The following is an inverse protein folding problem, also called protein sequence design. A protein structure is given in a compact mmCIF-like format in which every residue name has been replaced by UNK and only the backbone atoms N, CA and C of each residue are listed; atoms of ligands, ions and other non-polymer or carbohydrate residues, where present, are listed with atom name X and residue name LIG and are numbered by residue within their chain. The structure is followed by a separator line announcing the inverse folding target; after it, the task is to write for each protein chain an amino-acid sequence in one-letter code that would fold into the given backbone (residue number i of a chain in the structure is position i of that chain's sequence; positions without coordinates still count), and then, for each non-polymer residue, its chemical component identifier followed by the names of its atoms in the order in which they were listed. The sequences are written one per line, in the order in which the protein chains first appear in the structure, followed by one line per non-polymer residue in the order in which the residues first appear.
data_IF_114022362348
#
_entry.id   IF_114022362348
#
_cell.length_a   1.000
_cell.length_b   1.000
_cell.length_c   1.000
_cell.angle_alpha   90.00
_cell.angle_beta   90.00
_cell.angle_gamma   90.00
#
_symmetry.space_group_name_H-M   'P 1'
#
loop_
_entity.id
_entity.type
_entity.pdbx_description
1 polymer ?
#
# COMPACT_ATOMS: atom_id res chain seq x y z
N UNK A 1 10.74 16.97 14.55
CA UNK A 1 9.37 16.62 14.46
C UNK A 1 9.70 15.37 14.28
N UNK A 2 8.67 14.85 15.40
CA UNK A 2 7.78 13.17 14.86
C UNK A 2 7.41 13.05 13.90
N UNK A 3 7.61 12.55 12.59
CA UNK A 3 6.78 12.80 11.70
C UNK A 3 5.46 11.20 11.84
N UNK A 4 4.22 12.29 12.71
CA UNK A 4 2.70 11.44 12.78
C UNK A 4 3.33 10.28 13.73
N UNK A 5 2.22 10.49 15.17
CA UNK A 5 1.72 9.57 15.86
C UNK A 5 1.10 8.38 15.47
N UNK A 6 0.68 7.26 15.71
CA UNK A 6 0.29 6.00 14.56
C UNK A 6 -1.28 6.56 14.87
N UNK A 7 -1.55 7.34 15.98
CA UNK A 7 -2.62 7.87 16.58
C UNK A 7 -3.53 8.77 15.48
N UNK A 8 -2.23 9.55 14.82
CA UNK A 8 -2.93 10.51 13.93
C UNK A 8 -2.91 10.10 12.80
N UNK A 9 -2.14 8.74 12.07
CA UNK A 9 -2.39 8.49 10.88
C UNK A 9 -3.54 7.33 10.61
N UNK A 10 -3.98 6.86 11.93
CA UNK A 10 -4.98 5.95 11.63
C UNK A 10 -6.28 7.24 12.00
N UNK A 11 -5.96 8.68 12.65
CA UNK A 11 -7.52 9.05 12.82
C UNK A 11 -8.01 9.70 11.30
N UNK A 12 -6.25 9.88 10.39
CA UNK A 12 -6.74 10.30 9.03
C UNK A 12 -7.29 9.25 7.99
N UNK A 13 -6.59 7.76 8.31
CA UNK A 13 -6.76 6.84 7.30
C UNK A 13 -8.16 6.00 8.21
N UNK A 14 -8.63 6.01 9.16
CA UNK A 14 -9.66 5.48 9.40
C UNK A 14 -11.04 4.90 8.63
N UNK A 15 -11.23 3.98 8.25
CA UNK A 15 -12.29 3.87 7.47
C UNK A 15 -12.19 3.86 6.10
N UNK A 16 -10.42 4.71 5.59
CA UNK A 16 -10.12 4.55 4.32
C UNK A 16 -9.57 3.35 3.91
N UNK A 17 -9.88 3.18 2.33
CA UNK A 17 -9.27 1.94 1.77
C UNK A 17 -7.75 2.12 1.44
N UNK A 18 -7.03 1.29 1.74
CA UNK A 18 -5.75 0.73 1.79
C UNK A 18 -5.38 -0.55 0.94
N UNK A 19 -3.95 -0.56 0.71
CA UNK A 19 -3.19 -1.61 0.10
C UNK A 19 -2.73 -2.29 1.57
N UNK A 20 -2.89 -4.00 2.00
CA UNK A 20 -2.44 -3.74 3.09
C UNK A 20 -1.55 -5.38 2.80
N UNK A 21 -0.11 -5.27 3.00
CA UNK A 21 0.75 -6.66 3.04
C UNK A 21 0.27 -7.60 3.78
N UNK A 22 0.14 -8.84 2.85
CA UNK A 22 0.05 -9.98 3.28
C UNK A 22 1.36 -10.52 3.53
N UNK A 23 1.37 -12.31 4.45
CA UNK A 23 2.71 -13.09 4.34
C UNK A 23 3.46 -13.16 3.51
N UNK A 24 3.03 -13.59 2.46
CA UNK A 24 3.82 -13.82 1.11
C UNK A 24 4.35 -12.46 0.28
N UNK A 25 4.21 -11.33 1.12
CA UNK A 25 4.86 -9.92 0.02
C UNK A 25 3.78 -9.48 -0.67
N UNK A 26 2.49 -9.90 -0.98
CA UNK A 26 1.23 -9.77 -1.90
C UNK A 26 0.38 -8.55 -1.28
N UNK A 27 0.40 -7.05 -1.77
CA UNK A 27 -0.71 -6.15 -0.90
C UNK A 27 -2.16 -6.19 -1.46
N UNK A 28 -3.09 -6.46 -0.93
CA UNK A 28 -4.11 -6.52 -1.37
C UNK A 28 -5.33 -5.83 -0.77
N UNK A 29 -6.80 -5.52 -1.07
CA UNK A 29 -7.36 -4.44 -0.98
C UNK A 29 -7.91 -4.49 0.72
N UNK A 30 -7.43 -3.42 1.39
CA UNK A 30 -8.30 -3.59 2.71
C UNK A 30 -9.00 -2.46 3.03
N UNK A 31 -9.58 -1.85 4.40
CA UNK A 31 -10.18 -1.25 5.13
C UNK A 31 -9.65 -0.77 6.44
N UNK A 32 -9.09 0.26 6.98
CA UNK A 32 -8.16 0.73 8.26
C UNK A 32 -9.91 0.22 9.26
N UNK A 33 -9.73 -0.61 10.15
CA UNK A 33 -10.72 -0.57 11.08
C UNK A 33 -10.51 -0.33 12.60
N UNK A 34 -9.07 -0.84 12.92
CA UNK A 34 -8.43 -0.38 14.39
C UNK A 34 -7.17 -0.06 14.20
N UNK A 35 -7.25 0.50 15.43
CA UNK A 35 -5.59 0.81 15.68
C UNK A 35 -4.93 -0.02 17.04
N UNK A 36 -3.98 -0.79 16.99
CA UNK A 36 -3.30 -1.42 18.37
C UNK A 36 -2.24 -0.91 19.01
N UNK A 37 -1.64 -0.78 20.17
CA UNK A 37 -0.74 -0.29 20.84
C UNK A 37 0.13 0.67 20.21
N UNK A 38 -1.03 1.77 19.54
CA UNK A 38 -0.44 3.54 19.18
C UNK A 38 0.14 3.19 17.47
N UNK A 39 0.52 1.70 17.24
CA UNK A 39 1.24 2.00 15.94
C UNK A 39 0.89 0.45 14.98
N UNK A 40 0.15 -0.38 15.23
CA UNK A 40 -0.36 -1.60 14.40
C UNK A 40 -1.72 -1.13 13.93
N UNK A 41 -1.96 -1.53 12.57
CA UNK A 41 -2.92 -0.82 12.30
C UNK A 41 -4.05 -2.20 11.85
N UNK A 42 -5.11 -2.37 12.79
CA UNK A 42 -6.12 -3.52 12.21
C UNK A 42 -7.24 -3.08 10.80
N UNK A 43 -6.50 -3.97 9.82
CA UNK A 43 -7.15 -3.85 8.69
C UNK A 43 -8.58 -4.88 8.30
N UNK A 44 -9.51 -4.76 7.34
CA UNK A 44 -9.83 -5.54 7.10
C UNK A 44 -9.73 -5.95 5.56
N UNK A 45 -9.60 -6.84 4.96
CA UNK A 45 -9.37 -7.28 3.50
C UNK A 45 -10.91 -7.62 2.95
N UNK A 46 -11.24 -7.00 1.91
CA UNK A 46 -12.46 -7.22 0.93
C UNK A 46 -12.70 -8.82 0.91
N UNK A 47 -13.64 -9.49 1.22
CA UNK A 47 -14.10 -10.30 1.42
C UNK A 47 -13.99 -11.35 2.34
N UNK A 48 -13.19 -10.31 3.44
CA UNK A 48 -13.01 -11.29 4.81
C UNK A 48 -13.80 -10.40 5.54
N UNK A 49 -14.24 -11.26 6.79
CA UNK A 49 -15.01 -10.79 8.45
C UNK A 49 -14.50 -10.39 8.98
N UNK A 50 -13.01 -10.82 9.22
CA UNK A 50 -12.25 -10.93 9.85
C UNK A 50 -11.03 -9.23 10.32
N UNK A 51 -10.45 -9.03 11.27
CA UNK A 51 -9.91 -7.75 10.79
C UNK A 51 -8.31 -8.54 11.95
N UNK A 52 -7.02 -8.08 10.49
CA UNK A 52 -6.24 -8.48 10.62
C UNK A 52 -4.93 -7.64 11.13
N UNK A 53 -4.53 -7.73 12.45
CA UNK A 53 -3.02 -6.41 12.17
C UNK A 53 -1.94 -7.12 12.04
N UNK A 54 -1.43 -5.52 11.53
CA UNK A 54 -0.32 -5.73 10.60
C UNK A 54 0.67 -4.80 11.59
N UNK A 55 2.23 -5.09 11.96
CA UNK A 55 2.83 -4.65 12.67
C UNK A 55 3.92 -3.74 11.97
N UNK A 56 4.36 -2.47 12.00
CA UNK A 56 4.88 -1.27 11.85
C UNK A 56 3.51 -0.59 10.86
N UNK A 57 2.79 -0.78 10.39
CA UNK A 57 1.82 -0.30 9.58
C UNK A 57 2.09 0.53 8.32
N UNK A 58 2.03 1.88 8.17
CA UNK A 58 2.63 2.83 7.29
C UNK A 58 3.93 2.89 7.38
N UNK A 59 4.89 2.98 8.90
CA UNK A 59 5.73 3.33 8.82
C UNK A 59 7.41 2.41 8.87
N UNK A 60 7.07 1.25 8.38
CA UNK A 60 8.03 -0.59 9.04
C UNK A 60 8.36 -0.42 7.31
N UNK A 61 9.41 -0.47 7.12
CA UNK A 61 10.31 -0.84 6.00
C UNK A 61 10.37 -2.59 6.30
N UNK A 62 9.94 -2.77 4.75
CA UNK A 62 8.94 -2.29 4.01
C UNK A 62 7.58 -2.24 4.91
N UNK A 63 6.96 -1.17 4.42
CA UNK A 63 5.51 -0.74 4.61
C UNK A 63 4.70 -1.83 4.98
N UNK A 64 3.91 -2.30 5.70
CA UNK A 64 2.78 -3.00 5.65
C UNK A 64 1.99 -2.78 5.20
N UNK A 65 1.52 -1.24 5.15
CA UNK A 65 0.24 -0.51 4.42
C UNK A 65 0.74 0.65 3.85
N UNK A 66 0.00 0.60 2.54
CA UNK A 66 0.00 1.05 1.39
C UNK A 66 -1.30 2.34 0.78
N UNK A 67 -1.17 3.39 0.45
CA UNK A 67 -2.58 3.62 0.34
C UNK A 67 -2.85 3.25 -1.32
N UNK A 68 -4.13 2.84 -1.20
CA UNK A 68 -4.85 2.22 -2.66
C UNK A 68 -5.42 4.00 -3.30
N UNK A 69 -3.96 4.60 -3.55
CA UNK A 69 -4.33 5.87 -4.66
C UNK A 69 -3.20 5.61 -5.57
N UNK A 70 -3.88 5.69 -6.94
CA UNK A 70 -3.15 6.37 -7.99
C UNK A 70 -1.78 7.47 -7.60
N UNK A 71 -1.25 7.90 -7.91
CA UNK A 71 0.10 8.63 -7.61
C UNK A 71 -0.28 9.33 -9.03
N UNK A 72 -0.02 10.82 -8.82
CA UNK A 72 -0.10 11.56 -9.93
C UNK A 72 1.33 11.27 -10.90
N UNK A 73 1.37 11.46 -12.53
CA UNK A 73 2.45 11.05 -13.31
C UNK A 73 3.35 11.76 -13.28
N UNK A 74 3.18 13.04 -12.71
CA UNK A 74 4.31 14.17 -12.02
C UNK A 74 5.30 13.69 -10.86
N UNK A 75 5.13 12.73 -10.38
CA UNK A 75 5.51 11.55 -9.23
C UNK A 75 5.97 10.18 -9.66
N UNK A 76 5.81 9.74 -10.66
CA UNK A 76 6.39 8.37 -11.45
C UNK A 76 7.50 8.82 -12.50
N UNK A 77 8.87 8.67 -12.18
CA UNK A 77 9.83 8.17 -12.81
C UNK A 77 10.69 7.19 -12.74
N UNK A 78 11.60 6.89 -13.56
CA UNK A 78 12.54 5.82 -13.53
C UNK A 78 13.03 5.99 -11.81
N UNK A 79 13.37 4.66 -11.41
CA UNK A 79 13.76 4.35 -9.86
C UNK A 79 12.86 4.68 -8.93
N UNK A 80 11.65 5.07 -9.50
CA UNK A 80 9.71 5.22 -8.19
C UNK A 80 9.92 3.75 -7.68
N UNK A 81 10.06 3.65 -6.13
CA UNK A 81 9.11 2.38 -6.33
C UNK A 81 7.50 2.35 -5.53
N UNK A 82 6.71 1.72 -6.39
CA UNK A 82 5.54 1.41 -6.52
C UNK A 82 4.80 0.59 -5.89
N UNK A 83 3.76 0.38 -5.57
CA UNK A 83 2.84 -0.72 -6.04
C UNK A 83 2.26 -1.35 -7.14
N UNK A 84 2.43 -1.83 -7.76
CA UNK A 84 1.58 -2.18 -8.73
C UNK A 84 0.82 -3.42 -9.23
N UNK A 85 -0.06 -3.51 -9.70
CA UNK A 85 -1.05 -4.49 -9.44
C UNK A 85 -0.21 -5.58 -11.10
N UNK A 86 -0.50 -7.06 -10.56
CA UNK A 86 -0.20 -7.96 -10.75
C UNK A 86 -0.81 -8.61 -12.29
N UNK A 87 -2.28 -8.66 -11.95
CA UNK A 87 -3.35 -9.08 -12.94
C UNK A 87 -4.35 -7.97 -12.87
N UNK A 88 -4.58 -7.43 -13.97
CA UNK A 88 -5.70 -6.79 -14.45
C UNK A 88 -7.28 -7.36 -13.73
N UNK A 89 -7.34 -9.11 -13.86
CA UNK A 89 -8.52 -10.05 -13.40
C UNK A 89 -8.73 -9.89 -11.39
N UNK A 90 -7.35 -9.51 -11.28
CA UNK A 90 -7.03 -9.99 -9.56
C UNK A 90 -6.78 -8.88 -9.06
N UNK A 91 -7.33 -8.58 -7.87
CA UNK A 91 -7.06 -7.13 -7.18
C UNK A 91 -5.25 -7.51 -6.19
N UNK A 92 -4.56 -8.32 -6.51
CA UNK A 92 -3.06 -8.30 -6.47
C UNK A 92 -2.36 -7.25 -6.52
N UNK A 93 -1.58 -6.92 -5.12
CA UNK A 93 -0.46 -6.15 -5.68
C UNK A 93 1.00 -5.75 -4.82
N UNK A 94 1.58 -5.75 -6.01
CA UNK A 94 3.78 -6.07 -5.46
C UNK A 94 4.39 -4.84 -5.48
N UNK A 95 4.97 -4.62 -4.91
CA UNK A 95 5.86 -3.93 -4.94
C UNK A 95 6.98 -3.77 -6.22
N UNK A 96 7.38 -3.26 -6.27
CA UNK A 96 8.29 -3.08 -7.72
C UNK A 96 8.78 -1.44 -8.05
N UNK A 97 9.74 -1.25 -8.74
CA UNK A 97 10.46 0.33 -9.08
C UNK A 97 10.08 0.10 -10.61
N UNK A 98 9.63 1.29 -10.73
CA UNK A 98 9.07 1.96 -12.27
C UNK A 98 10.78 1.34 -12.93
N UNK A 99 10.63 0.91 -14.09
CA UNK A 99 11.80 0.82 -14.87
C UNK A 99 11.77 1.84 -16.19
N UNK A 100 10.68 2.34 -16.68
CA UNK A 100 10.22 3.16 -18.18
C UNK A 100 9.18 3.29 -17.67
N UNK A 101 8.82 5.00 -18.58
CA UNK A 101 7.68 5.80 -18.66
C UNK A 101 7.93 6.30 -19.78
N UNK A 102 6.72 5.93 -20.39
CA UNK A 102 6.03 6.39 -21.72
C UNK A 102 5.31 7.24 -21.43
N UNK A 103 5.73 8.21 -22.46
CA UNK A 103 4.50 9.74 -22.25
C UNK A 103 3.40 9.50 -23.42
N UNK A 104 3.54 8.52 -24.25
CA UNK A 104 2.65 8.55 -25.34
C UNK A 104 2.31 7.61 -25.83
N UNK A 105 1.25 6.57 -25.68
CA UNK A 105 0.34 6.69 -24.52
C UNK A 105 1.50 6.85 -23.38
N UNK A 106 0.54 7.46 -22.31
CA UNK A 106 1.28 7.01 -20.43
C UNK A 106 0.84 6.09 -20.26
N UNK A 107 2.28 5.12 -20.14
CA UNK A 107 2.87 3.89 -19.64
C UNK A 107 3.73 3.91 -19.09
N UNK A 108 4.04 2.38 -17.74
CA UNK A 108 4.56 2.60 -16.98
C UNK A 108 5.11 1.00 -16.73
N UNK A 109 6.27 0.40 -17.10
CA UNK A 109 7.07 -0.51 -16.69
C UNK A 109 7.59 -0.57 -15.45
N UNK A 110 6.81 -1.59 -14.82
CA UNK A 110 7.82 -1.98 -13.10
C UNK A 110 8.37 -3.35 -12.86
N UNK A 111 9.42 -2.94 -12.80
CA UNK A 111 9.86 -4.21 -12.23
C UNK A 111 9.62 -4.63 -10.97
N UNK A 112 8.82 -5.75 -10.46
CA UNK A 112 8.97 -6.55 -9.35
C UNK A 112 10.02 -6.55 -8.40
N UNK A 113 10.17 -6.37 -6.72
CA UNK A 113 11.45 -7.18 -6.63
C UNK A 113 10.91 -8.88 -6.79
N UNK A 114 12.09 -9.85 -6.46
CA UNK A 114 12.12 -10.55 -6.11
C UNK A 114 11.62 -11.34 -4.77
#
# INVERSE_FOLDING_TARGET
EAPFSGESLFRRFRCQRVLARRGDGVFQPAVVKQLRRGQDFGVQFAGDRGVTYLEGGFSGDPPALVLDVTPPAASLGVGTPVCARLDPAETLYRRGTVVEVSAKPPSYRVRFAP
#
